data_IF_167639279361
#
_entry.id   IF_167639279361
#
_cell.length_a   1.000
_cell.length_b   1.000
_cell.length_c   1.000
_cell.angle_alpha   90.00
_cell.angle_beta   90.00
_cell.angle_gamma   90.00
#
_symmetry.space_group_name_H-M   'P 1'
#
loop_
_entity.id
_entity.type
_entity.pdbx_description
1 polymer ?
#
# COMPACT_ATOMS: atom_id res chain seq x y z
N UNK A 1 -10.48 -23.00 11.85
CA UNK A 1 -9.77 -22.23 11.19
C UNK A 1 -9.39 -23.09 9.47
N UNK A 2 -9.21 -22.27 8.42
CA UNK A 2 -8.83 -22.81 6.96
C UNK A 2 -7.27 -23.15 7.10
N UNK A 3 -6.98 -23.54 6.68
CA UNK A 3 -5.60 -24.24 6.78
C UNK A 3 -5.01 -23.58 5.38
N UNK A 4 -5.95 -23.37 4.24
CA UNK A 4 -5.83 -23.33 2.86
C UNK A 4 -6.09 -21.27 2.77
N UNK A 5 -6.34 -21.01 3.29
CA UNK A 5 -6.47 -19.32 3.14
C UNK A 5 -5.23 -18.58 3.19
N UNK A 6 -5.30 -17.76 1.66
CA UNK A 6 -4.19 -16.99 1.96
C UNK A 6 -4.91 -15.59 2.78
N UNK A 7 -3.88 -15.00 3.46
CA UNK A 7 -4.56 -13.94 3.86
C UNK A 7 -3.64 -12.53 3.71
N UNK A 8 -4.68 -11.45 3.48
CA UNK A 8 -3.88 -10.34 3.03
C UNK A 8 -4.04 -9.46 3.57
N UNK A 9 -3.20 -8.41 4.05
CA UNK A 9 -2.87 -7.09 4.90
C UNK A 9 -2.73 -6.08 3.96
N UNK A 10 -3.50 -5.35 3.79
CA UNK A 10 -3.13 -3.29 3.80
C UNK A 10 -3.28 -3.12 4.76
N UNK A 11 -2.12 -1.98 4.81
CA UNK A 11 -2.11 -0.97 6.04
C UNK A 11 -0.89 0.40 5.60
N UNK A 12 -1.29 1.48 6.21
CA UNK A 12 -0.89 2.76 5.57
C UNK A 12 0.84 2.89 5.81
N UNK A 13 1.21 1.67 6.91
CA UNK A 13 2.95 2.23 7.18
C UNK A 13 3.70 0.76 6.72
N UNK A 14 2.34 -0.63 6.46
CA UNK A 14 3.33 -1.46 6.78
C UNK A 14 2.90 -2.35 8.01
N UNK A 15 3.30 -3.86 8.31
CA UNK A 15 2.73 -4.45 9.64
C UNK A 15 4.37 -4.13 10.69
N UNK A 16 4.93 -3.57 10.16
CA UNK A 16 6.48 -3.76 10.88
C UNK A 16 7.42 -2.20 11.39
N UNK A 17 8.05 -2.31 11.85
CA UNK A 17 8.69 -0.75 12.70
C UNK A 17 7.79 -0.31 13.73
N UNK A 18 8.03 1.18 13.99
CA UNK A 18 7.42 2.12 14.67
C UNK A 18 5.93 2.69 14.46
N UNK A 19 5.63 2.57 13.23
CA UNK A 19 4.07 3.05 12.69
C UNK A 19 3.12 2.18 12.30
N UNK A 20 3.95 1.23 12.60
CA UNK A 20 2.86 -0.18 12.19
C UNK A 20 1.11 0.13 12.82
N UNK A 21 1.03 0.74 13.69
CA UNK A 21 0.16 1.11 14.14
C UNK A 21 -0.61 1.96 14.24
N UNK A 22 -0.02 2.95 13.31
CA UNK A 22 -0.42 4.47 13.18
C UNK A 22 -1.52 4.40 12.15
N UNK A 23 -2.31 5.06 11.87
CA UNK A 23 -3.40 5.40 11.22
C UNK A 23 -2.87 6.12 9.91
N UNK A 24 -3.01 5.82 8.86
CA UNK A 24 -2.68 6.72 7.28
C UNK A 24 -4.24 6.26 6.52
N UNK A 25 -3.77 7.78 5.18
CA UNK A 25 -5.09 7.92 4.28
C UNK A 25 -3.88 7.85 2.95
N UNK A 26 -4.91 7.73 1.58
CA UNK A 26 -3.99 8.34 0.70
C UNK A 26 -3.44 9.79 0.88
N UNK A 27 -3.66 10.34 1.30
CA UNK A 27 -3.51 11.80 1.15
C UNK A 27 -2.33 12.23 2.13
N UNK A 28 -2.41 11.55 3.20
CA UNK A 28 -1.79 11.28 4.40
C UNK A 28 -0.51 10.75 4.31
N UNK A 29 -0.35 9.47 4.20
CA UNK A 29 0.45 8.57 4.64
C UNK A 29 1.08 8.14 2.25
N UNK A 30 0.33 8.25 2.11
CA UNK A 30 1.10 7.77 0.53
C UNK A 30 1.32 9.22 -0.03
N UNK A 31 0.56 10.58 -0.59
CA UNK A 31 0.91 11.49 -1.11
C UNK A 31 1.46 12.45 -0.16
N UNK A 32 1.68 12.88 0.62
CA UNK A 32 2.39 13.65 1.90
C UNK A 32 3.60 13.00 2.02
N UNK A 33 2.96 11.61 2.85
CA UNK A 33 4.88 11.19 3.77
C UNK A 33 5.43 10.27 3.09
N UNK A 34 4.97 9.52 1.39
CA UNK A 34 5.86 9.05 0.97
C UNK A 34 7.08 10.01 0.23
N UNK A 35 6.71 11.52 0.11
CA UNK A 35 7.38 12.70 -0.67
C UNK A 35 6.87 12.88 -2.41
N UNK A 36 5.59 11.73 -2.18
CA UNK A 36 5.33 12.05 -3.63
C UNK A 36 4.59 13.55 -4.69
N UNK A 37 4.13 14.25 -3.09
CA UNK A 37 3.60 15.45 -2.89
C UNK A 37 4.69 16.31 -3.29
N UNK A 38 6.03 16.17 -2.60
CA UNK A 38 6.71 17.06 -2.44
C UNK A 38 7.79 17.07 -4.13
N UNK A 39 7.94 15.82 -4.49
CA UNK A 39 8.64 15.44 -5.58
C UNK A 39 7.99 16.08 -7.13
N UNK A 40 6.22 16.28 -6.73
CA UNK A 40 5.76 17.18 -7.67
C UNK A 40 5.33 18.19 -7.51
N UNK A 41 6.14 19.15 -6.32
CA UNK A 41 5.64 20.66 -5.89
C UNK A 41 6.60 21.17 -6.87
N UNK A 42 5.87 22.31 -7.08
CA UNK A 42 6.74 23.93 -8.21
C UNK A 42 7.31 24.47 -7.47
N UNK A 43 8.54 24.97 -7.22
CA UNK A 43 9.42 25.61 -6.65
C UNK A 43 8.34 26.92 -6.28
N UNK A 44 7.73 27.49 -7.45
CA UNK A 44 6.70 28.49 -7.48
C UNK A 44 5.37 28.24 -6.48
N UNK A 45 5.14 27.09 -6.04
CA UNK A 45 3.83 27.29 -5.25
C UNK A 45 3.93 27.87 -4.18
N UNK A 46 5.07 27.74 -3.44
CA UNK A 46 5.26 28.58 -1.94
C UNK A 46 4.72 27.57 -0.79
N UNK A 47 4.42 26.20 -0.88
CA UNK A 47 3.57 25.59 -0.22
C UNK A 47 3.41 23.97 -0.83
N UNK A 48 3.40 22.90 0.28
CA UNK A 48 3.54 21.52 -0.78
C UNK A 48 1.76 21.45 -1.45
N UNK A 49 1.92 20.60 -2.62
CA UNK A 49 0.92 20.44 -3.52
C UNK A 49 -0.01 19.57 -2.71
N UNK A 50 -1.21 20.08 -2.64
CA UNK A 50 -2.61 19.27 -2.76
C UNK A 50 -2.60 18.18 -3.36
N UNK A 51 -3.05 16.94 -2.73
CA UNK A 51 -3.23 15.93 -3.33
C UNK A 51 -4.61 16.07 -4.80
N UNK A 52 -4.04 16.31 -5.65
CA UNK A 52 -5.08 16.78 -6.68
C UNK A 52 -5.55 15.76 -7.47
N UNK A 53 -5.23 14.26 -7.30
CA UNK A 53 -5.63 13.22 -7.78
C UNK A 53 -5.85 12.38 -6.85
N UNK A 54 -7.86 12.11 -6.96
CA UNK A 54 -7.80 11.00 -5.50
C UNK A 54 -7.65 9.68 -5.80
N UNK A 55 -7.76 9.01 -4.78
CA UNK A 55 -7.16 7.51 -4.71
C UNK A 55 -5.57 7.32 -5.30
N UNK A 56 -5.27 7.87 -5.22
CA UNK A 56 -3.29 7.88 -6.10
C UNK A 56 -2.95 6.71 -5.86
N UNK A 57 -2.69 6.74 -4.52
CA UNK A 57 -2.06 5.84 -3.66
C UNK A 57 -2.53 4.97 -3.47
N UNK A 58 -3.93 4.54 -3.37
CA UNK A 58 -5.04 3.65 -3.04
C UNK A 58 -5.02 2.79 -4.49
N UNK A 59 -5.38 3.46 -5.19
CA UNK A 59 -5.23 2.53 -6.74
C UNK A 59 -4.02 1.78 -6.88
N UNK A 60 -2.49 2.14 -6.48
CA UNK A 60 -1.36 1.49 -6.67
C UNK A 60 -1.26 0.65 -5.67
N UNK A 61 -1.63 0.82 -4.11
CA UNK A 61 -1.81 -0.21 -3.31
C UNK A 61 -2.49 -1.32 -3.57
N UNK A 62 -4.03 -1.29 -4.21
CA UNK A 62 -4.94 -2.36 -4.53
C UNK A 62 -4.44 -3.38 -5.29
N UNK A 63 -3.62 -2.47 -6.86
CA UNK A 63 -3.35 -3.18 -7.46
C UNK A 63 -2.22 -4.05 -7.13
N UNK A 64 -1.03 -3.80 -6.21
CA UNK A 64 0.07 -4.30 -5.70
C UNK A 64 -0.25 -5.38 -5.03
N UNK A 65 -1.45 -5.13 -3.98
CA UNK A 65 -2.18 -6.30 -3.02
C UNK A 65 -2.88 -7.14 -4.11
N UNK A 66 -3.39 -6.73 -5.36
CA UNK A 66 -3.95 -7.79 -6.32
C UNK A 66 -2.94 -8.73 -6.97
N UNK A 67 -1.78 -8.04 -7.27
CA UNK A 67 -0.43 -9.08 -7.83
C UNK A 67 0.25 -9.68 -6.51
N UNK A 68 0.03 -9.44 -5.25
CA UNK A 68 0.30 -10.49 -4.08
C UNK A 68 -0.69 -11.60 -3.79
N UNK A 69 -2.00 -11.40 -4.14
CA UNK A 69 -2.73 -12.33 -3.91
C UNK A 69 -2.83 -13.15 -5.23
N UNK A 70 -2.84 -12.44 -6.11
CA UNK A 70 -2.29 -13.26 -7.74
C UNK A 70 -1.15 -14.92 -7.30
N UNK A 71 0.26 -14.11 -7.11
CA UNK A 71 1.74 -14.54 -6.62
C UNK A 71 1.46 -15.90 -5.60
N UNK A 72 0.11 -15.18 -4.27
CA UNK A 72 0.46 -16.51 -3.37
C UNK A 72 -0.79 -17.46 -4.03
N UNK A 73 -1.59 -17.07 -4.69
CA UNK A 73 -2.13 -17.64 -5.49
C UNK A 73 -1.73 -19.43 -6.28
N UNK A 74 -0.50 -18.74 -7.02
CA UNK A 74 0.04 -19.47 -7.68
C UNK A 74 1.47 -20.17 -7.15
N UNK A 75 2.19 -19.42 -5.88
CA UNK A 75 2.59 -20.50 -4.80
C UNK A 75 1.85 -21.49 -4.28
N UNK A 76 1.03 -21.49 -3.94
CA UNK A 76 -0.40 -22.35 -3.18
C UNK A 76 -0.06 -23.32 -4.39
N UNK A 77 -0.77 -23.26 -5.26
CA UNK A 77 -0.93 -24.64 -6.71
C UNK A 77 0.09 -24.87 -6.80
N UNK A 78 1.73 -24.49 -7.02
CA UNK A 78 2.80 -24.93 -6.92
C UNK A 78 3.59 -25.71 -5.32
N UNK A 79 2.68 -25.53 -4.37
CA UNK A 79 3.90 -25.91 -3.19
C UNK A 79 2.44 -26.69 -2.26
N UNK A 80 1.87 -26.52 -2.50
CA UNK A 80 -0.15 -27.10 -1.26
C UNK A 80 0.39 -25.94 -0.46
N UNK A 81 1.14 -24.52 -0.29
CA UNK A 81 1.40 -24.48 1.16
C UNK A 81 0.71 -22.93 0.54
N UNK A 82 -0.63 -22.30 1.51
CA UNK A 82 -0.73 -21.08 1.80
C UNK A 82 -0.14 -19.93 2.53
N UNK A 83 0.10 -18.93 1.94
CA UNK A 83 0.93 -17.69 2.69
C UNK A 83 -0.17 -16.34 2.97
N UNK A 84 0.89 -15.88 3.83
CA UNK A 84 0.35 -14.41 4.25
C UNK A 84 0.93 -13.25 3.55
N UNK A 85 0.13 -11.90 3.03
CA UNK A 85 0.93 -11.11 2.22
C UNK A 85 0.45 -9.59 2.57
#
# INVERSE_FOLDING_TARGET
ANPNIIYARGSAYGDKGLERDTGGFDGTAFWTRSGVGHALTPGELGGALPQGIPAFGDSIGGMNIAGGISAALFHRERTGEAVEI
#
